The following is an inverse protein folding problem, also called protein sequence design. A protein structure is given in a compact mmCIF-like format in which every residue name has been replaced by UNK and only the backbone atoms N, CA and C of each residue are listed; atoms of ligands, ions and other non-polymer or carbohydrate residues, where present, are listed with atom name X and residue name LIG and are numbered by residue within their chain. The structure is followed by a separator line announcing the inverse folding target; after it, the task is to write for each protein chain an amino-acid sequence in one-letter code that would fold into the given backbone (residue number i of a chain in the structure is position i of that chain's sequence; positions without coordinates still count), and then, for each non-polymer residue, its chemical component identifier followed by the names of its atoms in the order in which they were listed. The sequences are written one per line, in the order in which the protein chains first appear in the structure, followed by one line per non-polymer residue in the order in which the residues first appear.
data_IF_798053374959
#
_entry.id   IF_798053374959
#
_cell.length_a   1.000
_cell.length_b   1.000
_cell.length_c   1.000
_cell.angle_alpha   90.00
_cell.angle_beta   90.00
_cell.angle_gamma   90.00
#
_symmetry.space_group_name_H-M   'P 1'
#
loop_
_entity.id
_entity.type
_entity.pdbx_description
1 polymer ?
#
# COMPACT_ATOMS: atom_id res chain seq x y z
N UNK A 1 11.38 -32.76 6.84
CA UNK A 1 10.68 -31.69 6.73
C UNK A 1 10.15 -31.20 5.39
N UNK A 2 9.31 -31.49 4.92
CA UNK A 2 8.72 -30.76 3.46
C UNK A 2 8.14 -29.29 4.13
N UNK A 3 8.68 -28.21 3.05
CA UNK A 3 8.44 -27.17 3.09
C UNK A 3 6.56 -27.09 2.44
N UNK A 4 5.97 -26.28 3.23
CA UNK A 4 4.92 -25.72 3.22
C UNK A 4 4.76 -25.53 2.04
N UNK A 5 4.05 -25.89 0.66
CA UNK A 5 3.98 -25.65 -0.61
C UNK A 5 3.01 -23.80 -1.03
N UNK A 6 2.06 -23.78 -0.41
CA UNK A 6 1.56 -23.04 -0.28
C UNK A 6 2.11 -21.71 0.05
N UNK A 7 2.94 -21.94 1.24
CA UNK A 7 4.27 -20.44 1.46
C UNK A 7 5.06 -20.30 0.27
N UNK A 8 5.33 -21.59 -0.66
CA UNK A 8 6.35 -21.09 -1.41
C UNK A 8 5.88 -20.64 -2.48
N UNK A 9 4.07 -20.76 -3.42
CA UNK A 9 3.53 -20.43 -3.87
C UNK A 9 3.22 -18.63 -3.60
N UNK A 10 3.06 -18.96 -2.77
CA UNK A 10 2.65 -17.56 -1.88
C UNK A 10 3.61 -16.01 -2.07
N UNK A 11 4.90 -16.63 -1.92
CA UNK A 11 6.26 -16.06 -2.30
C UNK A 11 6.25 -15.76 -3.72
N UNK A 12 6.07 -16.60 -4.55
CA UNK A 12 6.57 -16.50 -5.58
C UNK A 12 6.15 -15.25 -6.78
N UNK A 13 4.61 -15.01 -5.94
CA UNK A 13 3.86 -13.92 -7.07
C UNK A 13 2.93 -12.95 -6.59
N UNK A 14 3.65 -12.69 -5.45
CA UNK A 14 3.25 -11.20 -5.05
C UNK A 14 4.89 -10.71 -4.33
N UNK A 15 5.68 -9.90 -5.50
CA UNK A 15 6.35 -9.13 -5.04
C UNK A 15 6.63 -7.98 -3.74
N UNK A 16 5.66 -7.82 -3.21
CA UNK A 16 5.13 -7.33 -2.00
C UNK A 16 5.85 -7.64 -0.77
N UNK A 17 5.97 -9.10 -0.32
CA UNK A 17 6.88 -9.06 0.52
C UNK A 17 8.65 -9.26 0.34
N UNK A 18 9.05 -8.48 -0.26
CA UNK A 18 9.65 -8.15 -0.48
C UNK A 18 9.95 -6.50 0.43
N UNK A 19 8.80 -6.05 0.44
CA UNK A 19 8.77 -4.53 1.60
C UNK A 19 9.81 -5.02 2.89
N UNK A 20 10.50 -5.22 3.18
CA UNK A 20 12.23 -4.85 3.82
C UNK A 20 10.99 -5.16 5.78
N UNK A 21 10.79 -6.34 5.53
CA UNK A 21 10.28 -6.86 7.02
C UNK A 21 11.60 -5.70 8.07
N UNK A 22 10.28 -4.84 8.50
CA UNK A 22 10.86 -3.54 9.11
C UNK A 22 12.22 -4.03 10.06
N UNK A 23 12.99 -3.14 10.42
CA UNK A 23 14.49 -3.19 11.39
C UNK A 23 14.42 -4.32 12.53
N UNK A 24 15.24 -5.43 12.00
CA UNK A 24 15.40 -6.80 13.28
C UNK A 24 15.10 -6.05 14.23
N UNK A 25 14.39 -6.06 14.71
CA UNK A 25 14.68 -5.49 16.17
C UNK A 25 14.96 -7.05 17.53
N UNK A 26 16.49 -6.36 17.90
CA UNK A 26 17.66 -7.32 18.09
C UNK A 26 17.18 -7.37 19.21
N UNK A 27 16.31 -8.62 19.60
CA UNK A 27 15.53 -8.69 20.94
C UNK A 27 14.33 -9.95 20.95
N UNK A 28 14.50 -10.99 22.04
CA UNK A 28 13.46 -11.84 22.02
C UNK A 28 12.68 -11.32 22.56
N UNK A 29 12.11 -9.68 22.46
CA UNK A 29 10.81 -9.07 23.16
C UNK A 29 9.72 -9.44 21.99
N UNK A 30 8.80 -10.50 22.63
CA UNK A 30 7.66 -10.59 22.65
C UNK A 30 6.71 -9.13 23.58
N UNK A 31 5.96 -8.38 22.50
CA UNK A 31 5.89 -7.10 23.25
C UNK A 31 3.94 -7.11 22.53
N UNK A 32 3.24 -7.25 23.56
CA UNK A 32 1.57 -7.25 23.33
C UNK A 32 1.17 -5.55 23.35
N UNK A 33 0.33 -5.45 22.56
CA UNK A 33 -0.43 -3.90 22.81
C UNK A 33 -1.70 -4.37 22.46
N UNK A 34 -2.70 -3.37 22.90
CA UNK A 34 -3.53 -3.02 22.48
C UNK A 34 -3.89 -2.21 21.38
N UNK A 35 -4.83 -2.29 20.64
CA UNK A 35 -5.10 -1.09 19.73
C UNK A 35 -6.18 -0.63 18.85
N UNK A 36 -6.44 0.34 18.94
CA UNK A 36 -8.50 0.45 18.32
C UNK A 36 -8.42 0.45 16.69
N UNK A 37 -7.02 0.18 15.98
CA UNK A 37 -6.90 0.25 14.63
C UNK A 37 -6.02 -0.80 14.01
N UNK A 38 -6.18 -1.81 12.78
CA UNK A 38 -7.26 -1.40 11.80
C UNK A 38 -8.63 -2.04 12.95
N UNK A 39 -8.52 -3.07 13.76
CA UNK A 39 -9.96 -3.73 14.33
C UNK A 39 -9.56 -3.33 15.78
N UNK A 40 -10.15 -3.09 16.48
CA UNK A 40 -9.89 -3.28 18.63
C UNK A 40 -9.70 -4.26 18.58
N UNK A 41 -8.35 -4.60 19.44
CA UNK A 41 -7.94 -5.72 20.13
C UNK A 41 -6.45 -5.67 20.16
N UNK A 42 -6.14 -7.09 21.00
CA UNK A 42 -4.43 -7.32 21.32
C UNK A 42 -4.20 -7.74 20.61
N UNK A 43 -2.57 -6.87 20.06
CA UNK A 43 -1.64 -7.54 18.86
C UNK A 43 -0.35 -7.51 19.48
N UNK A 44 0.51 -8.47 18.68
CA UNK A 44 1.77 -9.39 19.81
C UNK A 44 2.63 -9.05 18.65
N UNK A 45 3.81 -8.44 18.70
CA UNK A 45 4.87 -8.36 18.28
C UNK A 45 5.77 -9.76 18.06
N UNK A 46 5.74 -10.26 16.93
CA UNK A 46 6.80 -11.97 17.00
C UNK A 46 7.90 -11.52 15.82
N UNK A 47 9.19 -11.86 16.71
CA UNK A 47 10.63 -11.36 16.16
C UNK A 47 10.68 -11.97 14.59
N UNK A 48 10.78 -11.39 13.70
CA UNK A 48 10.84 -12.05 12.35
C UNK A 48 9.58 -11.72 11.37
N UNK A 49 8.61 -12.04 12.12
CA UNK A 49 7.58 -11.62 11.59
C UNK A 49 6.41 -10.46 11.27
N UNK A 50 6.54 -10.08 12.42
CA UNK A 50 5.72 -8.13 12.76
C UNK A 50 4.61 -8.53 13.94
N UNK A 51 3.97 -7.63 13.33
CA UNK A 51 2.82 -7.43 14.30
C UNK A 51 1.84 -8.40 13.99
N UNK A 52 1.03 -9.05 14.53
CA UNK A 52 -0.37 -10.16 14.36
C UNK A 52 -1.45 -9.29 15.56
N UNK A 53 -2.49 -9.64 15.05
CA UNK A 53 -3.58 -9.73 15.71
C UNK A 53 -3.70 -11.04 16.44
N UNK A 54 -4.37 -10.86 17.31
CA UNK A 54 -4.34 -12.72 18.38
C UNK A 54 -5.64 -12.76 18.99
N UNK A 55 -5.92 -11.39 19.78
CA UNK A 55 -7.60 -11.14 20.23
C UNK A 55 -8.35 -9.94 19.64
N UNK A 56 -9.40 -10.29 19.42
CA UNK A 56 -10.16 -9.18 18.77
C UNK A 56 -11.51 -8.88 19.87
N UNK A 57 -11.45 -7.58 20.13
CA UNK A 57 -12.07 -7.40 21.56
C UNK A 57 -13.79 -7.52 21.34
N UNK A 58 -14.47 -8.43 22.21
CA UNK A 58 -15.35 -8.99 22.59
C UNK A 58 -15.99 -9.90 21.96
N UNK A 59 -14.46 -10.79 21.44
CA UNK A 59 -14.24 -11.91 21.32
C UNK A 59 -13.62 -12.74 22.62
N UNK A 60 -14.16 -14.07 22.89
CA UNK A 60 -14.28 -14.23 24.00
C UNK A 60 -12.81 -15.51 23.78
N UNK A 61 -12.39 -15.45 22.68
CA UNK A 61 -11.01 -16.57 22.48
C UNK A 61 -10.23 -16.18 21.77
N UNK A 62 -9.11 -16.14 21.60
CA UNK A 62 -7.88 -15.91 20.40
C UNK A 62 -8.70 -17.06 19.29
N UNK A 63 -8.02 -15.58 17.81
CA UNK A 63 -7.85 -15.98 17.31
C UNK A 63 -7.10 -17.25 16.90
N UNK A 64 -7.74 -18.40 16.19
CA UNK A 64 -7.18 -19.67 16.21
C UNK A 64 -5.96 -19.51 15.52
N UNK A 65 -5.65 -18.69 14.12
CA UNK A 65 -4.38 -18.09 13.78
C UNK A 65 -4.27 -16.48 14.04
N UNK A 66 -2.63 -16.36 14.21
CA UNK A 66 -3.06 -14.92 14.30
C UNK A 66 -2.71 -14.32 13.05
N UNK A 67 -3.31 -12.83 12.52
CA UNK A 67 -3.82 -12.53 11.64
C UNK A 67 -2.18 -11.20 11.44
N UNK A 68 -1.55 -11.87 10.49
CA UNK A 68 -0.46 -10.78 10.07
C UNK A 68 -1.08 -9.22 9.87
N UNK A 69 0.02 -8.31 10.16
CA UNK A 69 0.02 -6.45 9.87
C UNK A 69 1.08 -6.38 8.97
N UNK A 70 0.94 -5.42 8.55
CA UNK A 70 2.23 -5.09 7.55
C UNK A 70 2.04 -3.40 7.45
N UNK A 71 3.08 -2.96 7.86
CA UNK A 71 2.84 -1.32 7.51
C UNK A 71 2.74 -0.71 6.39
N UNK A 72 1.59 -0.25 5.81
CA UNK A 72 1.71 0.11 4.51
C UNK A 72 2.03 1.85 4.19
N UNK A 73 2.89 1.76 3.45
CA UNK A 73 3.79 2.97 2.89
C UNK A 73 3.05 4.04 2.29
N UNK A 74 1.85 3.18 1.89
CA UNK A 74 0.98 4.58 1.05
C UNK A 74 -0.15 5.05 1.66
N UNK A 75 -0.54 4.28 3.00
CA UNK A 75 -1.74 4.53 3.89
C UNK A 75 -1.12 5.55 4.92
N UNK A 76 0.31 5.26 5.24
CA UNK A 76 0.66 5.59 6.21
C UNK A 76 0.50 5.12 7.64
N UNK A 77 -0.21 3.57 7.53
CA UNK A 77 -0.72 3.08 8.99
C UNK A 77 -0.75 1.32 8.52
N UNK A 78 -0.67 0.50 10.09
CA UNK A 78 -1.12 -0.56 9.09
C UNK A 78 -2.43 -1.02 8.93
N UNK A 79 -1.77 -2.45 8.13
CA UNK A 79 -3.29 -2.97 7.77
C UNK A 79 -3.21 -4.27 7.75
N UNK A 80 -3.71 -5.20 7.62
CA UNK A 80 -3.70 -6.46 7.42
C UNK A 80 -3.02 -6.75 6.27
N UNK A 81 -2.45 -8.36 6.03
CA UNK A 81 -1.53 -8.82 5.40
C UNK A 81 -1.96 -8.66 3.74
N UNK A 82 -3.97 -9.67 4.43
CA UNK A 82 -4.34 -10.06 3.69
C UNK A 82 -4.90 -8.70 2.60
N UNK A 83 -5.47 -7.84 2.71
CA UNK A 83 -6.19 -6.20 2.80
C UNK A 83 -4.89 -5.78 1.41
N UNK A 84 -3.69 -5.84 2.00
CA UNK A 84 -2.63 -5.18 1.28
C UNK A 84 -2.69 -5.74 0.07
N UNK A 85 -2.72 -7.65 -0.16
CA UNK A 85 -3.00 -8.26 -1.01
C UNK A 85 -3.67 -8.36 -2.19
N UNK A 86 -4.86 -7.61 -1.29
CA UNK A 86 -6.41 -7.20 -2.17
C UNK A 86 -6.61 -6.48 -3.44
N UNK A 87 -5.58 -5.25 -2.14
CA UNK A 87 -5.34 -3.58 -2.84
C UNK A 87 -4.30 -3.63 -3.94
N UNK A 88 -3.59 -4.95 -3.89
CA UNK A 88 -2.35 -4.77 -4.98
C UNK A 88 -2.71 -5.47 -6.48
N UNK A 89 -2.72 -4.69 -7.34
CA UNK A 89 -2.67 -5.65 -8.65
C UNK A 89 -1.78 -4.86 -9.88
N UNK A 90 -1.03 -5.61 -10.42
CA UNK A 90 -0.13 -5.35 -11.42
C UNK A 90 -0.91 -5.10 -12.79
N UNK A 91 -0.50 -3.98 -13.12
CA UNK A 91 -1.45 -3.47 -14.53
C UNK A 91 0.10 -3.33 -15.58
N UNK A 92 -0.10 -3.20 -16.86
CA UNK A 92 0.60 -2.95 -17.75
C UNK A 92 -0.09 -1.51 -18.37
N UNK A 93 0.76 -0.31 -18.46
CA UNK A 93 -0.04 0.59 -18.58
C UNK A 93 1.11 1.36 -19.72
N UNK A 94 0.72 2.54 -20.91
CA UNK A 94 1.43 3.31 -21.45
C UNK A 94 1.60 4.74 -20.59
N UNK A 95 3.06 5.12 -20.09
CA UNK A 95 2.91 6.30 -19.48
C UNK A 95 2.96 7.49 -20.61
N UNK A 96 3.46 7.63 -21.41
CA UNK A 96 3.07 8.67 -22.36
C UNK A 96 2.81 7.70 -23.24
N UNK A 97 2.00 9.06 -24.79
CA UNK A 97 2.02 8.27 -26.19
C UNK A 97 3.25 7.84 -26.81
N UNK A 98 3.16 6.70 -27.39
CA UNK A 98 4.13 6.33 -27.52
C UNK A 98 5.36 5.58 -27.05
N UNK A 99 5.22 5.51 -25.76
CA UNK A 99 6.37 4.87 -25.21
C UNK A 99 5.59 3.61 -24.55
N UNK A 100 6.98 2.64 -24.86
CA UNK A 100 6.53 1.05 -24.38
C UNK A 100 5.64 1.33 -23.14
N UNK A 101 5.27 0.07 -23.07
CA UNK A 101 4.60 -0.45 -21.81
C UNK A 101 4.71 -0.28 -20.48
N UNK A 102 4.98 -0.17 -19.82
CA UNK A 102 5.54 -0.45 -18.17
C UNK A 102 4.83 -0.69 -17.61
N UNK A 103 4.77 -2.46 -16.96
CA UNK A 103 4.70 -3.01 -15.78
C UNK A 103 4.69 -2.53 -14.28
N UNK A 104 3.74 -1.84 -13.79
CA UNK A 104 3.50 -1.38 -12.37
C UNK A 104 2.44 -2.02 -11.66
N UNK A 105 3.18 -2.16 -10.33
CA UNK A 105 2.21 -2.41 -9.32
C UNK A 105 1.15 -1.23 -8.76
N UNK A 106 -0.25 -1.53 -9.10
CA UNK A 106 -1.06 -0.55 -8.28
C UNK A 106 -1.69 -0.74 -7.11
N UNK A 107 -2.52 -0.12 -6.25
CA UNK A 107 -2.79 0.03 -5.06
C UNK A 107 -4.03 0.75 -5.35
N UNK A 108 -5.03 -0.22 -4.08
CA UNK A 108 -6.38 0.71 -4.25
C UNK A 108 -6.25 1.32 -2.89
N UNK A 109 -6.82 2.73 -2.63
CA UNK A 109 -7.12 3.55 -1.83
C UNK A 109 -8.08 3.34 -1.13
N UNK A 110 -8.56 3.94 0.43
CA UNK A 110 -9.45 3.39 1.02
C UNK A 110 -11.07 4.14 0.18
N UNK A 111 -11.20 4.98 -0.92
CA UNK A 111 -12.26 4.96 -1.46
C UNK A 111 -12.97 4.29 -2.57
N UNK A 112 -12.05 2.82 -2.41
CA UNK A 112 -12.67 1.98 -3.15
C UNK A 112 -12.62 1.88 -4.61
N UNK A 113 -12.36 2.99 -5.75
CA UNK A 113 -11.79 3.18 -6.53
C UNK A 113 -10.66 3.95 -7.10
N UNK A 114 -10.13 4.50 -5.95
CA UNK A 114 -8.65 5.27 -6.87
C UNK A 114 -7.54 4.22 -6.82
N UNK A 115 -6.73 4.45 -7.91
CA UNK A 115 -5.75 4.00 -7.84
C UNK A 115 -4.55 4.29 -7.76
N UNK A 116 -3.55 4.00 -6.94
CA UNK A 116 -2.13 4.75 -7.13
C UNK A 116 -0.52 3.76 -7.67
N UNK A 117 -0.02 4.25 -8.45
CA UNK A 117 1.28 3.18 -8.93
C UNK A 117 2.20 3.41 -7.65
N UNK A 118 2.33 2.18 -7.15
CA UNK A 118 3.26 1.69 -5.41
C UNK A 118 4.37 1.61 -5.70
N UNK A 119 4.58 0.67 -6.90
CA UNK A 119 5.90 -0.07 -7.03
C UNK A 119 6.44 -0.51 -8.73
N UNK A 120 7.46 -0.13 -9.03
CA UNK A 120 7.64 -0.62 -10.48
C UNK A 120 7.82 -1.81 -10.69
N UNK A 121 8.30 -2.09 -12.35
CA UNK A 121 8.27 -3.36 -12.47
C UNK A 121 9.36 -4.09 -11.86
N UNK A 122 10.12 -3.91 -11.29
CA UNK A 122 11.03 -5.01 -10.59
C UNK A 122 10.81 -4.58 -8.82
N UNK A 123 9.30 -4.64 -8.48
CA UNK A 123 8.89 -4.27 -7.07
C UNK A 123 9.79 -3.06 -6.22
N UNK A 124 10.15 -2.26 -6.57
CA UNK A 124 10.91 -1.20 -6.12
C UNK A 124 9.70 -0.43 -5.56
N UNK A 125 9.14 0.31 -4.44
CA UNK A 125 8.91 1.09 -4.06
C UNK A 125 8.90 2.52 -4.68
N UNK A 126 7.61 3.22 -4.99
CA UNK A 126 7.84 4.67 -5.97
C UNK A 126 7.61 5.40 -4.44
N UNK A 127 8.11 6.44 -4.27
CA UNK A 127 7.31 7.67 -3.26
C UNK A 127 6.81 8.75 -3.91
N UNK A 128 5.47 9.23 -3.02
CA UNK A 128 5.00 10.25 -3.72
C UNK A 128 5.45 11.65 -3.90
N UNK A 129 4.71 12.54 -4.22
CA UNK A 129 3.26 12.65 -4.42
C UNK A 129 2.91 11.99 -5.54
N UNK A 130 1.41 10.78 -5.53
CA UNK A 130 0.91 10.02 -6.28
C UNK A 130 0.09 10.61 -6.84
N UNK A 131 0.26 10.14 -8.35
CA UNK A 131 -0.78 10.62 -9.16
C UNK A 131 -2.14 9.32 -9.37
N UNK A 132 -2.49 9.49 -9.60
CA UNK A 132 -4.47 9.14 -9.17
C UNK A 132 -4.55 8.34 -10.85
N UNK A 133 -5.21 7.40 -10.72
CA UNK A 133 -5.50 6.19 -11.49
C UNK A 133 -7.24 5.75 -11.52
N UNK A 134 -7.22 5.67 -12.59
CA UNK A 134 -8.88 4.26 -12.73
C UNK A 134 -8.68 3.51 -13.19
N UNK A 135 -9.35 2.28 -12.93
CA UNK A 135 -9.43 0.94 -13.81
C UNK A 135 -10.24 1.28 -14.57
N UNK A 136 -10.12 1.17 -16.30
CA UNK A 136 -11.15 0.89 -17.50
C UNK A 136 -11.41 -0.14 -17.34
N UNK A 137 -12.54 -1.23 -16.73
CA UNK A 137 -13.11 -1.81 -16.72
C UNK A 137 -13.42 -2.54 -18.49
N UNK A 138 -13.56 -1.49 -19.60
CA UNK A 138 -13.45 -1.83 -20.85
C UNK A 138 -12.56 -1.74 -21.64
N UNK A 139 -11.11 -1.35 -21.45
CA UNK A 139 -10.18 -1.54 -21.71
C UNK A 139 -9.08 -1.90 -21.24
N UNK A 140 -9.59 -2.80 -20.20
CA UNK A 140 -9.12 -3.43 -19.07
C UNK A 140 -7.51 -2.81 -18.32
N UNK A 141 -7.50 -2.04 -18.53
CA UNK A 141 -6.10 -0.92 -18.30
C UNK A 141 -6.26 0.10 -17.15
N UNK A 142 -5.49 0.44 -16.60
CA UNK A 142 -5.29 1.41 -16.02
C UNK A 142 -5.23 3.06 -16.83
N UNK A 143 -6.40 4.15 -15.76
CA UNK A 143 -6.40 5.04 -17.00
C UNK A 143 -5.56 6.29 -16.08
N UNK A 144 -4.92 7.40 -16.37
CA UNK A 144 -4.47 8.20 -15.69
C UNK A 144 -5.96 9.24 -15.17
N UNK A 145 -5.91 9.87 -13.96
CA UNK A 145 -7.09 11.20 -13.72
C UNK A 145 -6.11 12.52 -14.51
N UNK A 146 -6.31 12.95 -15.89
CA UNK A 146 -6.11 14.09 -15.85
C UNK A 146 -6.85 14.88 -14.80
N UNK A 147 -5.86 15.49 -13.94
CA UNK A 147 -6.19 16.90 -13.11
C UNK A 147 -6.18 17.56 -14.14
N UNK A 148 -7.22 18.55 -14.73
CA UNK A 148 -6.75 19.89 -15.36
C UNK A 148 -5.88 20.61 -14.80
N UNK A 149 -4.93 20.79 -15.85
CA UNK A 149 -3.35 21.61 -16.07
C UNK A 149 -4.49 22.89 -15.11
N UNK A 150 -3.83 22.50 -13.71
CA UNK A 150 -4.81 23.76 -12.93
C UNK A 150 -4.58 24.99 -13.48
N UNK A 151 -6.11 25.28 -13.48
CA UNK A 151 -6.32 26.94 -13.81
C UNK A 151 -5.55 27.96 -13.36
N UNK A 152 -4.73 28.52 -14.22
CA UNK A 152 -4.48 29.18 -13.83
C UNK A 152 -4.65 30.78 -13.31
N UNK A 153 -4.44 30.13 -11.90
CA UNK A 153 -4.50 31.30 -11.09
C UNK A 153 -3.11 32.41 -11.13
N UNK A 154 -3.59 33.07 -12.46
CA UNK A 154 -2.48 34.39 -12.46
C UNK A 154 -2.25 34.47 -10.82
N UNK A 155 -0.98 34.37 -10.92
CA UNK A 155 -0.07 35.29 -9.56
C UNK A 155 -0.26 36.43 -9.89
N UNK A 156 -1.24 37.18 -9.55
CA UNK A 156 -1.35 38.49 -9.96
C UNK A 156 -0.10 39.44 -8.68
N UNK A 157 1.10 39.42 -9.39
CA UNK A 157 2.31 40.26 -9.15
C UNK A 157 1.25 41.06 -8.69
N UNK A 158 0.95 42.00 -7.55
CA UNK A 158 0.58 43.09 -7.17
C UNK A 158 2.02 43.89 -7.50
N UNK A 159 2.51 44.61 -8.77
CA UNK A 159 3.52 45.86 -8.23
C UNK A 159 1.93 46.81 -8.13
N UNK A 160 3.60 47.77 -6.90
CA UNK A 160 2.80 48.63 -6.77
C UNK A 160 3.30 49.95 -7.86
N UNK A 161 2.16 50.00 -8.57
CA UNK A 161 2.37 51.49 -9.71
C UNK A 161 2.81 52.28 -8.70
N UNK A 162 3.70 53.21 -8.86
CA UNK A 162 4.11 54.53 -8.47
C UNK A 162 3.18 55.65 -8.90
N UNK A 163 2.65 56.36 -8.34
CA UNK A 163 2.20 57.65 -8.72
C UNK A 163 2.01 57.83 -7.57
N UNK A 164 2.76 59.40 -7.05
CA UNK A 164 3.08 60.54 -7.86
C UNK A 164 4.07 60.93 -6.90
#
# INVERSE_FOLDING_TARGET
MAPNLFICLRKAFCPVYWFQRGERIHGSIHKEEHWESPVPGIYKYIPGRGWHLILKDGNEHEEKLPVPLVYCRILHRYIFEHEMEERCRWHSVTIHEGAKPERLLFFLLDDGYTWVAGWDAKGKFIPGPYQKWHYDSEARTMRRELFPESSNVSRASIVPNKLT
#
